data_IF_308414995570
#
_entry.id   IF_308414995570
#
_cell.length_a   1.000
_cell.length_b   1.000
_cell.length_c   1.000
_cell.angle_alpha   90.00
_cell.angle_beta   90.00
_cell.angle_gamma   90.00
#
_symmetry.space_group_name_H-M   'P 1'
#
loop_
_entity.id
_entity.type
_entity.pdbx_description
1 polymer ?
#
# COMPACT_ATOMS: atom_id res chain seq x y z
N UNK A 1 15.85 -7.44 26.94
CA UNK A 1 16.26 -7.62 25.78
C UNK A 1 15.17 -7.91 25.19
N UNK A 2 14.85 -7.49 24.15
CA UNK A 2 13.99 -8.43 23.00
C UNK A 2 14.80 -7.98 21.69
N UNK A 3 14.36 -9.77 21.62
CA UNK A 3 14.73 -10.07 20.03
C UNK A 3 13.68 -10.57 19.50
N UNK A 4 13.01 -10.33 17.54
CA UNK A 4 12.37 -11.16 17.10
C UNK A 4 12.62 -12.14 16.32
N UNK A 5 12.61 -13.32 16.08
CA UNK A 5 12.73 -14.19 15.81
C UNK A 5 11.94 -13.89 13.85
N UNK A 6 12.81 -14.04 12.51
CA UNK A 6 12.43 -13.88 11.76
C UNK A 6 13.01 -14.74 10.62
N UNK A 7 12.76 -15.95 9.89
CA UNK A 7 13.57 -16.82 9.65
C UNK A 7 14.24 -16.76 8.52
N UNK A 8 13.16 -15.29 7.76
CA UNK A 8 13.51 -14.88 6.33
C UNK A 8 14.50 -13.93 6.50
N UNK A 9 15.71 -13.12 5.53
CA UNK A 9 16.84 -12.67 6.11
C UNK A 9 17.56 -12.62 4.35
N UNK A 10 16.41 -11.88 3.78
CA UNK A 10 16.50 -11.74 2.09
C UNK A 10 16.27 -12.93 0.71
N UNK A 11 16.44 -12.62 -0.14
CA UNK A 11 15.67 -13.34 -1.13
C UNK A 11 16.35 -14.49 -1.29
N UNK A 12 15.30 -15.68 -1.27
CA UNK A 12 15.10 -16.67 -1.25
C UNK A 12 16.46 -17.20 -0.08
N UNK A 13 16.46 -16.72 1.35
CA UNK A 13 17.50 -17.31 2.55
C UNK A 13 16.67 -17.45 3.72
N UNK A 14 17.25 -18.03 4.44
CA UNK A 14 16.92 -18.30 5.47
C UNK A 14 17.61 -18.58 6.73
N UNK A 15 17.53 -18.04 7.84
CA UNK A 15 18.50 -18.55 8.87
C UNK A 15 18.30 -19.38 9.91
N UNK A 16 18.88 -20.11 10.65
CA UNK A 16 18.82 -20.87 11.34
C UNK A 16 17.59 -20.17 12.45
N UNK A 17 16.57 -21.32 13.30
CA UNK A 17 15.87 -19.87 14.35
C UNK A 17 16.27 -20.38 16.05
N UNK A 18 17.68 -20.10 15.75
CA UNK A 18 18.69 -19.84 17.20
C UNK A 18 18.60 -18.22 16.96
N UNK A 19 17.85 -17.66 18.98
CA UNK A 19 18.41 -16.31 18.93
C UNK A 19 19.64 -16.48 20.05
N UNK A 20 20.57 -15.90 19.96
CA UNK A 20 21.38 -15.13 20.81
C UNK A 20 21.34 -13.96 21.58
N UNK A 21 21.33 -14.38 22.95
CA UNK A 21 21.57 -13.06 24.21
C UNK A 21 22.50 -12.77 24.35
N UNK A 22 23.16 -11.70 24.55
CA UNK A 22 24.14 -11.26 25.60
C UNK A 22 24.14 -11.33 26.78
N UNK A 23 24.01 -11.71 27.74
CA UNK A 23 23.79 -11.41 29.15
C UNK A 23 25.04 -10.91 30.33
N UNK A 24 25.69 -10.46 29.49
CA UNK A 24 27.04 -10.00 30.79
C UNK A 24 27.44 -10.68 31.38
N UNK A 25 27.65 -10.55 32.69
CA UNK A 25 27.81 -11.12 34.04
C UNK A 25 27.17 -11.78 34.25
N UNK A 26 25.36 -11.95 33.91
CA UNK A 26 24.68 -12.16 34.59
C UNK A 26 24.43 -14.02 34.35
N UNK A 27 24.68 -15.16 35.70
CA UNK A 27 24.74 -16.65 35.58
C UNK A 27 23.63 -16.78 35.34
N UNK A 28 22.37 -16.12 35.33
CA UNK A 28 20.63 -16.57 35.48
C UNK A 28 20.01 -15.43 34.96
N UNK A 29 19.02 -16.29 34.06
CA UNK A 29 17.86 -15.31 33.44
C UNK A 29 16.84 -15.46 34.64
N UNK A 30 16.44 -14.60 35.11
CA UNK A 30 14.78 -14.96 35.97
C UNK A 30 13.63 -14.98 35.21
N UNK A 31 13.53 -14.69 34.01
CA UNK A 31 12.21 -14.72 33.56
C UNK A 31 12.85 -14.34 31.39
N UNK A 32 12.09 -15.35 30.71
CA UNK A 32 11.88 -15.57 29.49
C UNK A 32 10.81 -15.56 28.74
N UNK A 33 10.32 -14.28 27.88
CA UNK A 33 8.98 -14.39 27.87
C UNK A 33 8.87 -14.56 26.29
N UNK A 34 8.12 -15.67 25.73
CA UNK A 34 8.27 -15.60 24.31
C UNK A 34 6.96 -15.71 24.06
N UNK A 35 6.45 -14.46 22.85
CA UNK A 35 5.49 -14.34 22.07
C UNK A 35 5.39 -15.04 20.77
N UNK A 36 4.51 -15.73 20.90
CA UNK A 36 4.18 -16.65 19.76
C UNK A 36 3.22 -15.59 18.41
N UNK A 37 3.60 -16.21 17.42
CA UNK A 37 2.45 -15.32 15.91
C UNK A 37 1.08 -15.08 16.27
N UNK A 38 0.23 -15.93 17.54
CA UNK A 38 -1.05 -15.98 17.55
C UNK A 38 -1.22 -15.09 18.65
N UNK A 39 -0.12 -13.94 19.27
CA UNK A 39 -0.21 -13.33 20.03
C UNK A 39 -0.38 -14.03 21.75
N UNK A 40 -0.42 -15.58 21.74
CA UNK A 40 0.18 -16.42 23.08
C UNK A 40 1.66 -15.87 23.61
N UNK A 41 1.79 -15.84 24.68
CA UNK A 41 2.62 -16.10 25.06
C UNK A 41 3.02 -17.15 26.41
N UNK A 42 4.20 -17.62 25.81
CA UNK A 42 5.12 -18.85 26.75
C UNK A 42 6.31 -17.84 27.37
N UNK A 43 6.02 -18.45 29.33
CA UNK A 43 7.33 -18.01 30.05
C UNK A 43 8.29 -19.19 30.44
N UNK A 44 8.99 -18.86 30.72
CA UNK A 44 10.37 -19.45 31.60
C UNK A 44 10.65 -18.95 32.17
N UNK A 45 11.76 -19.51 33.48
CA UNK A 45 12.31 -18.86 34.47
C UNK A 45 13.39 -19.42 35.48
N UNK A 46 14.53 -18.68 35.90
CA UNK A 46 15.25 -19.24 36.33
C UNK A 46 16.46 -20.62 35.45
N UNK A 47 16.27 -19.83 34.67
CA UNK A 47 17.79 -20.51 33.50
C UNK A 47 18.84 -20.08 33.42
N UNK A 48 19.55 -21.16 33.46
CA UNK A 48 21.46 -21.09 33.82
C UNK A 48 21.21 -20.43 32.35
N UNK A 49 22.63 -19.02 32.14
CA UNK A 49 23.45 -18.40 31.45
C UNK A 49 24.13 -19.45 30.93
N UNK A 50 24.72 -19.42 29.38
CA UNK A 50 25.63 -19.72 28.72
C UNK A 50 24.91 -21.74 28.27
N UNK A 51 23.82 -21.58 28.31
CA UNK A 51 22.68 -23.08 27.60
C UNK A 51 22.18 -22.71 26.16
N UNK A 52 22.25 -23.25 25.59
CA UNK A 52 20.99 -23.37 24.71
C UNK A 52 19.73 -24.45 25.12
N UNK A 53 18.72 -23.51 25.16
CA UNK A 53 17.29 -23.53 25.65
C UNK A 53 16.44 -24.01 24.80
N UNK A 54 15.78 -25.26 24.25
CA UNK A 54 14.74 -25.31 23.18
C UNK A 54 13.25 -24.69 23.85
N UNK A 55 12.70 -23.81 23.22
CA UNK A 55 11.62 -23.07 23.93
C UNK A 55 10.26 -24.07 23.21
N UNK A 56 9.23 -24.27 23.73
CA UNK A 56 8.18 -24.91 22.82
C UNK A 56 7.16 -24.56 23.19
N UNK A 57 5.82 -24.63 22.27
CA UNK A 57 4.49 -23.79 22.40
C UNK A 57 4.02 -24.85 23.35
N UNK A 58 3.75 -24.44 24.42
CA UNK A 58 2.84 -25.36 25.68
C UNK A 58 1.61 -24.86 25.64
N UNK A 59 0.77 -25.59 26.22
CA UNK A 59 -0.98 -25.21 25.72
C UNK A 59 -1.40 -24.26 26.93
N UNK A 60 -0.61 -23.93 27.93
CA UNK A 60 -0.89 -23.51 29.48
C UNK A 60 -0.03 -22.15 29.18
N UNK A 61 -0.53 -21.52 28.11
CA UNK A 61 -0.01 -19.84 27.97
C UNK A 61 -0.62 -18.63 28.51
N UNK A 62 -1.04 -18.50 29.65
CA UNK A 62 -1.20 -17.15 29.90
C UNK A 62 -0.91 -15.69 28.58
N UNK A 63 -2.08 -15.42 28.56
CA UNK A 63 -2.60 -14.25 27.86
C UNK A 63 -2.40 -13.04 28.22
N UNK A 64 -1.21 -12.56 28.94
CA UNK A 64 -1.12 -11.59 29.65
C UNK A 64 -2.15 -10.24 28.53
N UNK A 65 -3.45 -9.62 28.78
CA UNK A 65 -4.56 -8.85 28.45
C UNK A 65 -3.28 -7.31 27.48
N UNK A 66 -3.14 -7.65 25.89
CA UNK A 66 -2.36 -6.68 25.40
C UNK A 66 -3.21 -5.31 25.95
N UNK A 67 -2.19 -5.11 26.58
CA UNK A 67 -2.04 -3.17 26.86
C UNK A 67 -2.90 -2.61 26.48
N UNK A 68 -4.48 -2.30 26.63
CA UNK A 68 -5.37 -1.55 25.55
C UNK A 68 -4.81 -1.09 24.54
N UNK A 69 -5.60 -1.45 23.55
CA UNK A 69 -5.05 -0.61 22.38
C UNK A 69 -5.62 0.64 22.14
N UNK A 70 -4.38 1.20 22.21
CA UNK A 70 -4.39 2.59 22.21
C UNK A 70 -5.36 3.27 20.66
N UNK A 71 -6.27 4.16 21.36
CA UNK A 71 -7.38 4.00 20.09
C UNK A 71 -6.78 4.46 19.28
N UNK A 72 -7.14 4.57 17.86
CA UNK A 72 -6.65 4.46 16.32
C UNK A 72 -6.39 6.72 16.46
N UNK A 73 -5.37 6.25 15.87
CA UNK A 73 -4.50 7.87 15.91
C UNK A 73 -5.82 8.19 14.48
N UNK A 74 -5.93 7.57 13.39
CA UNK A 74 -7.01 7.62 12.15
C UNK A 74 -7.98 6.91 12.68
N UNK A 75 -9.36 7.54 11.89
CA UNK A 75 -10.48 7.06 11.52
C UNK A 75 -11.21 6.62 10.04
N UNK A 76 -11.09 5.78 9.47
CA UNK A 76 -11.91 5.91 7.89
C UNK A 76 -12.96 6.82 8.52
N UNK A 77 -13.28 7.83 6.93
CA UNK A 77 -14.38 8.28 7.16
C UNK A 77 -14.21 8.46 5.56
N UNK A 78 -14.00 7.54 4.72
CA UNK A 78 -13.78 7.74 3.29
C UNK A 78 -15.34 7.68 2.38
N UNK A 79 -16.71 6.94 3.40
CA UNK A 79 -17.59 6.99 3.14
C UNK A 79 -18.58 7.95 3.77
N UNK A 80 -18.21 8.78 4.77
CA UNK A 80 -18.78 9.73 5.21
C UNK A 80 -17.96 11.12 4.33
N UNK A 81 -17.01 10.79 3.91
CA UNK A 81 -16.19 11.68 3.00
C UNK A 81 -16.57 12.26 1.72
N UNK A 82 -17.78 10.67 1.31
CA UNK A 82 -18.33 10.59 -0.04
C UNK A 82 -17.10 10.00 -1.35
N UNK A 83 -16.48 9.62 -1.05
CA UNK A 83 -15.46 8.89 -1.63
C UNK A 83 -15.99 7.63 -1.73
N UNK A 84 -16.42 7.26 -2.98
CA UNK A 84 -17.62 5.51 -2.89
C UNK A 84 -16.61 4.59 -3.88
N UNK A 85 -15.14 5.01 -4.29
CA UNK A 85 -14.26 3.89 -5.19
C UNK A 85 -13.49 2.84 -4.67
N UNK A 86 -13.81 1.87 -5.02
CA UNK A 86 -13.61 0.31 -4.89
C UNK A 86 -12.74 -0.28 -5.50
N UNK A 87 -11.34 -0.44 -5.62
CA UNK A 87 -10.47 -0.89 -6.48
C UNK A 87 -11.22 -2.41 -6.71
N UNK A 88 -11.22 -2.93 -8.18
CA UNK A 88 -11.74 -4.36 -8.40
C UNK A 88 -10.56 -5.22 -9.09
N UNK A 89 -8.98 -5.72 -8.68
CA UNK A 89 -8.44 -6.37 -9.31
C UNK A 89 -9.07 -7.49 -10.24
N UNK A 90 -8.31 -7.88 -11.54
CA UNK A 90 -9.04 -8.85 -12.38
C UNK A 90 -7.86 -10.26 -11.69
N UNK A 91 -8.23 -11.28 -12.30
CA UNK A 91 -7.86 -12.72 -12.02
C UNK A 91 -6.65 -13.20 -12.80
N UNK A 92 -6.18 -11.31 -12.93
CA UNK A 92 -4.82 -12.34 -13.67
C UNK A 92 -3.50 -12.74 -12.63
N UNK A 93 -2.62 -13.51 -13.20
CA UNK A 93 -1.51 -14.04 -12.23
C UNK A 93 -0.33 -13.75 -13.05
N UNK A 94 0.78 -13.08 -12.62
CA UNK A 94 1.69 -12.93 -13.11
C UNK A 94 2.59 -13.69 -13.15
N UNK A 95 2.89 -14.67 -12.09
CA UNK A 95 3.48 -16.15 -12.00
C UNK A 95 3.29 -17.13 -13.17
N UNK A 96 2.35 -16.95 -13.63
CA UNK A 96 2.02 -18.34 -14.73
C UNK A 96 2.57 -17.65 -15.69
N UNK A 97 3.19 -16.69 -15.91
CA UNK A 97 4.08 -15.84 -17.57
C UNK A 97 5.40 -15.78 -16.78
N UNK A 98 5.76 -15.38 -15.67
CA UNK A 98 6.91 -14.62 -15.20
C UNK A 98 6.94 -15.44 -14.40
N UNK A 99 7.34 -16.49 -13.62
CA UNK A 99 7.42 -17.52 -12.64
C UNK A 99 8.73 -16.56 -11.86
N UNK A 100 9.45 -15.82 -12.46
CA UNK A 100 10.83 -15.67 -11.52
C UNK A 100 10.16 -14.17 -10.70
N UNK A 101 9.01 -13.78 -11.27
CA UNK A 101 8.92 -12.38 -10.68
C UNK A 101 8.97 -12.22 -9.18
N UNK A 102 9.48 -11.38 -8.20
CA UNK A 102 9.31 -11.08 -6.54
C UNK A 102 7.93 -11.41 -6.19
N UNK A 103 6.90 -10.73 -7.01
CA UNK A 103 5.54 -9.81 -6.44
C UNK A 103 5.20 -9.78 -7.82
N UNK A 104 3.42 -9.59 -7.40
CA UNK A 104 2.68 -9.14 -8.74
C UNK A 104 2.85 -8.33 -8.82
N UNK A 105 3.33 -7.87 -10.64
CA UNK A 105 3.20 -6.69 -10.96
C UNK A 105 1.93 -5.97 -11.64
N UNK A 106 1.37 -6.83 -11.60
CA UNK A 106 -0.50 -6.71 -11.87
C UNK A 106 -1.18 -5.94 -11.18
N UNK A 107 -0.72 -6.29 -10.25
CA UNK A 107 -1.66 -5.39 -8.68
C UNK A 107 -1.20 -4.38 -7.94
N UNK A 108 -0.45 -3.87 -8.67
CA UNK A 108 0.63 -2.49 -7.84
C UNK A 108 -0.56 -1.33 -8.21
N UNK A 109 -1.26 -0.91 -6.74
CA UNK A 109 -2.31 0.31 -7.21
C UNK A 109 -3.41 0.21 -5.87
N UNK A 110 -3.99 0.95 -5.94
CA UNK A 110 -4.47 1.95 -6.63
C UNK A 110 -3.24 3.35 -6.27
N UNK A 111 -3.06 3.80 -7.69
CA UNK A 111 -2.24 5.11 -6.91
C UNK A 111 -3.29 6.52 -6.55
N UNK A 112 -3.00 7.45 -6.05
CA UNK A 112 -3.33 8.51 -5.55
C UNK A 112 -2.78 10.01 -6.44
N UNK A 113 -3.23 10.66 -6.86
CA UNK A 113 -3.05 12.41 -7.07
C UNK A 113 -3.87 13.17 -6.58
N UNK A 114 -2.93 14.66 -5.87
CA UNK A 114 -4.49 15.14 -5.12
C UNK A 114 -3.28 16.38 -5.65
N UNK A 115 -4.26 17.72 -5.62
CA UNK A 115 -4.28 18.70 -6.19
C UNK A 115 -5.81 19.71 -6.68
N UNK A 116 -5.47 20.94 -6.29
CA UNK A 116 -6.30 22.20 -6.67
C UNK A 116 -6.58 22.07 -8.37
N UNK A 117 -7.62 20.91 -8.59
CA UNK A 117 -7.70 21.26 -10.44
C UNK A 117 -8.80 22.27 -10.70
N UNK A 118 -9.29 23.06 -9.95
CA UNK A 118 -10.58 23.73 -9.96
C UNK A 118 -10.58 25.18 -9.92
N UNK A 119 -9.11 25.34 -8.90
CA UNK A 119 -8.81 26.61 -8.66
C UNK A 119 -9.80 27.32 -7.53
N UNK A 120 -10.48 26.32 -7.06
CA UNK A 120 -10.87 26.69 -5.54
C UNK A 120 -10.32 27.14 -4.47
N UNK A 121 -9.22 26.29 -4.30
CA UNK A 121 -8.20 26.63 -2.94
C UNK A 121 -8.34 25.44 -2.59
N UNK A 122 -9.51 24.26 -2.61
CA UNK A 122 -9.42 23.37 -2.10
C UNK A 122 -8.28 21.90 -2.85
N UNK A 123 -7.92 20.89 -1.90
CA UNK A 123 -7.39 19.72 -2.63
C UNK A 123 -8.21 18.54 -3.53
N UNK A 124 -8.48 18.59 -4.58
CA UNK A 124 -8.84 17.49 -5.16
C UNK A 124 -8.06 15.97 -5.36
N UNK A 125 -8.88 15.11 -5.57
CA UNK A 125 -8.34 13.60 -5.72
C UNK A 125 -8.63 13.11 -7.08
N UNK A 126 -7.63 12.33 -7.73
CA UNK A 126 -7.74 11.32 -8.46
C UNK A 126 -7.04 10.29 -7.69
N UNK A 127 -7.93 9.36 -8.37
CA UNK A 127 -7.68 7.86 -8.11
C UNK A 127 -7.84 6.84 -9.54
N UNK A 128 -6.52 6.24 -9.37
CA UNK A 128 -5.67 5.83 -10.52
C UNK A 128 -6.95 4.22 -10.31
N UNK A 129 -6.81 3.48 -11.29
CA UNK A 129 -7.27 2.14 -11.64
C UNK A 129 -6.87 1.05 -12.25
N UNK A 130 -6.72 -0.33 -11.56
CA UNK A 130 -6.22 -1.51 -12.36
C UNK A 130 -7.02 -1.56 -13.35
N UNK A 131 -6.61 -2.35 -14.99
CA UNK A 131 -7.03 -2.69 -15.73
C UNK A 131 -8.08 -3.15 -15.85
N UNK A 132 -9.17 -2.76 -16.63
CA UNK A 132 -10.49 -3.01 -16.54
C UNK A 132 -11.52 -2.11 -15.75
N UNK A 133 -10.95 -1.58 -14.95
CA UNK A 133 -11.57 -0.47 -14.45
C UNK A 133 -10.94 0.87 -14.47
N UNK A 134 -12.26 1.74 -14.62
CA UNK A 134 -12.03 3.57 -14.83
C UNK A 134 -11.54 4.45 -13.34
N UNK A 135 -10.49 4.56 -13.76
CA UNK A 135 -9.83 5.86 -12.54
C UNK A 135 -10.88 7.11 -12.61
N UNK A 136 -10.80 7.30 -10.73
CA UNK A 136 -12.14 8.55 -11.10
C UNK A 136 -11.20 9.80 -10.06
N UNK A 137 -11.82 10.94 -10.92
CA UNK A 137 -11.62 12.24 -10.02
C UNK A 137 -12.43 12.58 -9.04
N UNK A 138 -12.18 13.13 -7.91
CA UNK A 138 -13.36 13.53 -6.91
C UNK A 138 -12.68 15.12 -6.69
N UNK A 139 -13.55 16.09 -6.94
CA UNK A 139 -13.50 17.05 -6.36
C UNK A 139 -13.99 17.47 -4.70
N UNK A 140 -12.91 18.24 -3.89
CA UNK A 140 -13.76 18.73 -2.74
C UNK A 140 -14.24 19.78 -2.55
N UNK A 141 -15.38 19.62 -2.11
CA UNK A 141 -16.32 20.77 -1.50
C UNK A 141 -16.27 21.24 -0.05
N UNK A 142 -16.21 22.77 0.08
CA UNK A 142 -16.08 23.54 1.24
C UNK A 142 -16.33 22.93 2.86
N UNK A 143 -17.43 22.11 2.27
CA UNK A 143 -18.27 21.38 3.58
C UNK A 143 -16.99 20.21 4.26
N UNK A 144 -15.84 19.96 3.24
CA UNK A 144 -14.65 18.71 3.67
C UNK A 144 -15.59 17.20 2.74
N UNK A 145 -16.36 17.52 2.62
CA UNK A 145 -16.51 15.92 1.18
C UNK A 145 -15.66 16.46 0.17
N UNK A 146 -16.35 15.11 -0.97
CA UNK A 146 -15.76 15.03 -2.53
C UNK A 146 -17.17 14.79 -3.13
N UNK A 147 -16.92 15.01 -3.94
CA UNK A 147 -18.01 14.65 -5.15
C UNK A 147 -16.86 14.10 -6.36
N UNK A 148 -18.07 13.25 -7.09
CA UNK A 148 -17.39 12.79 -8.55
C UNK A 148 -17.48 13.76 -9.53
N UNK A 149 -15.97 14.50 -9.85
CA UNK A 149 -16.05 15.27 -10.96
C UNK A 149 -16.70 14.80 -12.30
N UNK A 150 -17.71 16.03 -13.06
CA UNK A 150 -18.39 15.43 -14.02
C UNK A 150 -17.62 15.37 -15.43
N UNK A 151 -16.05 15.33 -15.07
CA UNK A 151 -14.99 15.62 -16.23
C UNK A 151 -14.36 14.29 -15.70
N UNK A 152 -14.44 13.06 -16.57
CA UNK A 152 -13.44 11.48 -16.55
C UNK A 152 -13.29 11.09 -17.97
N UNK A 153 -12.39 11.82 -18.83
CA UNK A 153 -11.79 11.55 -20.20
C UNK A 153 -11.24 10.37 -19.57
N UNK A 154 -10.36 9.85 -18.90
CA UNK A 154 -9.63 8.59 -18.84
C UNK A 154 -10.35 7.25 -18.81
N UNK A 155 -12.07 7.36 -18.92
CA UNK A 155 -12.59 6.50 -19.27
C UNK A 155 -12.58 5.71 -20.34
N UNK A 156 -12.00 6.17 -21.33
CA UNK A 156 -11.59 5.75 -22.66
C UNK A 156 -9.94 5.26 -22.37
N UNK A 157 -9.97 5.13 -21.06
CA UNK A 157 -8.09 4.35 -21.06
C UNK A 157 -8.02 3.64 -20.12
N UNK A 158 -9.71 2.80 -19.60
CA UNK A 158 -9.98 1.92 -18.63
C UNK A 158 -8.90 0.47 -18.71
N UNK A 159 -8.50 0.39 -20.11
CA UNK A 159 -7.40 -0.99 -20.49
C UNK A 159 -6.00 -0.68 -19.73
N UNK A 160 -5.81 0.19 -19.50
CA UNK A 160 -4.25 1.29 -18.97
C UNK A 160 -4.40 0.45 -17.23
N UNK A 161 -3.73 0.34 -16.61
CA UNK A 161 -3.23 -0.20 -15.11
C UNK A 161 -2.46 0.87 -14.40
N UNK A 162 -3.23 2.04 -13.86
CA UNK A 162 -2.62 3.36 -13.27
C UNK A 162 -1.54 3.03 -11.91
N UNK A 163 -0.55 3.01 -12.08
CA UNK A 163 0.55 2.93 -10.86
C UNK A 163 1.02 4.10 -10.84
N UNK A 164 0.64 5.14 -10.85
CA UNK A 164 0.99 6.87 -10.51
C UNK A 164 0.69 7.53 -10.96
N UNK A 165 -0.11 8.49 -10.13
CA UNK A 165 -0.60 10.11 -10.77
C UNK A 165 0.31 11.10 -10.47
N UNK A 166 0.42 12.32 -10.54
CA UNK A 166 0.83 13.22 -10.24
C UNK A 166 0.12 14.75 -10.99
N UNK A 167 -0.22 15.52 -10.26
CA UNK A 167 -0.56 16.62 -10.80
C UNK A 167 0.47 17.92 -11.02
N UNK A 168 1.05 18.82 -12.02
CA UNK A 168 1.57 19.78 -12.77
C UNK A 168 0.99 20.26 -13.73
N UNK A 169 1.95 21.88 -13.59
CA UNK A 169 1.54 22.77 -15.01
C UNK A 169 2.33 22.23 -15.97
N UNK A 170 2.30 21.23 -17.02
CA UNK A 170 2.88 20.73 -18.11
C UNK A 170 3.14 21.88 -19.01
N UNK A 171 1.91 22.74 -18.85
CA UNK A 171 1.82 23.72 -20.35
C UNK A 171 2.25 25.05 -20.44
N UNK A 172 2.71 25.20 -19.06
CA UNK A 172 2.55 26.44 -18.63
C UNK A 172 1.68 27.47 -18.72
N UNK A 173 0.40 27.07 -18.51
CA UNK A 173 -0.62 27.86 -18.40
C UNK A 173 -1.34 28.69 -17.04
N UNK A 174 -0.20 27.57 -15.65
CA UNK A 174 -0.78 28.03 -14.51
C UNK A 174 -1.75 26.89 -13.49
N UNK A 175 -2.16 26.01 -14.53
CA UNK A 175 -3.35 25.47 -14.03
C UNK A 175 -2.47 23.72 -14.02
N UNK A 176 -3.44 22.80 -13.03
CA UNK A 176 -2.50 22.12 -12.84
C UNK A 176 -3.13 20.52 -13.72
N UNK A 177 -2.18 20.04 -14.93
CA UNK A 177 -2.51 19.27 -15.66
C UNK A 177 -2.56 17.71 -14.98
N UNK A 178 -2.58 16.51 -15.22
CA UNK A 178 -2.89 15.18 -14.84
C UNK A 178 -1.84 14.30 -15.45
N UNK A 179 -0.72 14.21 -14.99
CA UNK A 179 0.13 12.83 -15.48
C UNK A 179 0.06 11.35 -15.16
N UNK A 180 -0.41 10.13 -15.60
CA UNK A 180 -0.83 9.14 -14.83
C UNK A 180 0.46 8.06 -15.87
N UNK A 181 1.07 7.29 -14.94
CA UNK A 181 1.95 6.56 -15.37
C UNK A 181 1.49 5.32 -15.91
N UNK A 182 1.23 4.51 -16.36
CA UNK A 182 1.01 3.10 -16.75
C UNK A 182 1.54 1.98 -16.12
N UNK A 183 1.67 1.02 -16.07
CA UNK A 183 2.28 0.14 -15.87
C UNK A 183 1.68 -1.33 -15.98
N UNK A 184 1.68 -2.38 -14.95
CA UNK A 184 1.18 -3.49 -14.98
C UNK A 184 2.22 -4.84 -15.93
N UNK A 185 1.99 -6.31 -16.04
CA UNK A 185 2.42 -7.22 -16.81
C UNK A 185 1.34 -7.97 -18.03
N UNK A 186 0.31 -7.54 -17.37
CA UNK A 186 -0.74 -7.77 -18.37
C UNK A 186 -0.79 -7.44 -19.77
N UNK A 187 -0.50 -6.40 -19.99
CA UNK A 187 -0.02 -5.56 -21.49
C UNK A 187 0.72 -6.83 -22.06
N UNK A 188 0.81 -6.66 -23.46
CA UNK A 188 1.66 -7.69 -24.19
C UNK A 188 3.04 -6.70 -24.67
N UNK A 189 3.87 -6.97 -24.69
CA UNK A 189 5.01 -5.70 -25.21
C UNK A 189 5.01 -4.85 -25.99
N UNK A 190 5.20 -3.44 -26.02
CA UNK A 190 4.70 -2.51 -26.72
C UNK A 190 3.11 -2.29 -26.88
N UNK A 191 2.43 -2.61 -26.19
CA UNK A 191 1.19 -2.29 -26.43
C UNK A 191 1.07 -0.15 -25.80
N UNK A 192 0.12 -0.16 -26.24
CA UNK A 192 -0.53 1.34 -26.10
C UNK A 192 -0.68 1.24 -24.58
N UNK A 193 -1.32 0.47 -24.41
CA UNK A 193 -1.94 0.06 -22.59
C UNK A 193 -0.45 0.53 -21.53
N UNK A 194 0.28 0.36 -22.21
CA UNK A 194 1.46 0.68 -21.66
C UNK A 194 2.29 2.25 -21.57
N UNK A 195 1.33 3.23 -22.14
CA UNK A 195 1.95 4.50 -22.62
C UNK A 195 1.45 5.14 -21.13
N UNK A 196 2.40 5.74 -21.10
CA UNK A 196 2.05 6.85 -20.03
C UNK A 196 0.80 8.24 -20.71
N UNK A 197 0.21 8.77 -19.62
CA UNK A 197 -0.22 9.58 -19.85
C UNK A 197 -0.76 10.73 -19.63
N UNK A 198 -1.25 12.41 -20.32
CA UNK A 198 -1.00 13.38 -20.18
C UNK A 198 -2.42 13.75 -20.08
N UNK A 199 -3.10 14.50 -19.10
CA UNK A 199 -4.30 14.91 -19.49
C UNK A 199 -4.43 16.52 -19.09
N UNK A 200 -4.78 17.18 -20.24
CA UNK A 200 -4.59 18.91 -19.89
C UNK A 200 -5.50 19.56 -19.53
N UNK A 201 -5.99 20.26 -18.73
CA UNK A 201 -6.72 20.76 -17.77
C UNK A 201 -7.04 22.53 -17.82
N UNK A 202 -8.43 22.48 -18.02
CA UNK A 202 -8.83 23.78 -18.53
C UNK A 202 -8.66 25.17 -17.17
N UNK A 203 -8.10 24.89 -15.87
CA UNK A 203 -8.01 25.21 -15.15
C UNK A 203 -9.86 25.02 -14.29
N UNK A 204 -10.50 24.99 -15.03
CA UNK A 204 -12.18 24.64 -14.16
C UNK A 204 -12.11 23.03 -13.89
N UNK A 205 -11.09 21.81 -13.65
CA UNK A 205 -11.35 20.81 -13.26
C UNK A 205 -11.87 19.89 -14.90
N UNK A 206 -12.05 20.40 -16.31
CA UNK A 206 -12.13 19.97 -17.30
C UNK A 206 -10.92 19.23 -18.05
N UNK A 207 -10.49 18.28 -18.08
CA UNK A 207 -9.52 17.41 -18.51
C UNK A 207 -9.52 17.19 -19.78
N UNK A 208 -8.70 17.11 -21.05
CA UNK A 208 -8.60 16.30 -22.02
C UNK A 208 -7.42 15.94 -22.47
N UNK A 209 -7.00 14.42 -22.97
CA UNK A 209 -6.17 13.89 -23.37
C UNK A 209 -5.45 14.84 -24.18
N UNK A 210 -4.03 14.43 -24.20
CA UNK A 210 -2.79 15.30 -24.95
C UNK A 210 -2.51 14.33 -26.35
N UNK A 211 -2.64 15.20 -27.47
CA UNK A 211 -2.67 14.28 -28.54
C UNK A 211 -0.82 13.92 -28.88
N UNK A 212 -0.68 12.91 -28.37
CA UNK A 212 0.68 11.74 -29.10
C UNK A 212 1.04 11.34 -27.28
N UNK A 213 0.29 11.93 -26.45
CA UNK A 213 0.20 10.86 -25.04
C UNK A 213 -0.02 9.46 -24.88
#
# INVERSE_FOLDING_TARGET
QFIEMSPTRGFQSSVDPVLHFGLGADSVIKKIIVTWPDSKQTYYTNIRSNTLVKLSRNSTGYKEPISSVAAPVFSDITAAAGINFIQHENTYLDFKHDPLLPWELSKQGPCLGKGDVNGDGLEDVFIGAPKGQSAQLYLQTADGKFVLSPSQPWKADSLCDDIQATFFDANGDGHLDLYVVSGGNEPHQNSKDLRDRLYLNDGKGHFSKAINS
#
